data_IF_527565182965
#
_entry.id   IF_527565182965
#
_cell.length_a   1.000
_cell.length_b   1.000
_cell.length_c   1.000
_cell.angle_alpha   90.00
_cell.angle_beta   90.00
_cell.angle_gamma   90.00
#
_symmetry.space_group_name_H-M   'P 1'
#
loop_
_entity.id
_entity.type
_entity.pdbx_description
1 polymer ?
#
# COMPACT_ATOMS: atom_id res chain seq x y z
N UNK A 1 -2.53 3.09 -6.57
CA UNK A 1 -1.60 4.31 -6.76
C UNK A 1 -2.05 5.28 -6.07
N UNK A 2 -4.12 5.29 -6.20
CA UNK A 2 -4.77 6.44 -5.58
C UNK A 2 -4.97 6.64 -4.50
N UNK A 3 -4.92 5.13 -3.70
CA UNK A 3 -5.30 5.17 -2.32
C UNK A 3 -3.48 5.88 -1.79
N UNK A 4 -2.45 5.25 -1.86
CA UNK A 4 -1.55 5.79 -1.57
C UNK A 4 -1.15 7.64 -1.68
N UNK A 5 -1.62 8.00 -2.82
CA UNK A 5 -1.85 9.87 -2.90
C UNK A 5 -2.57 10.23 -2.27
N UNK A 6 -3.91 9.66 -1.51
CA UNK A 6 -4.81 10.14 -0.98
C UNK A 6 -4.36 10.00 0.64
N UNK A 7 -3.39 9.46 0.92
CA UNK A 7 -3.39 8.64 2.50
C UNK A 7 -1.67 9.36 2.35
N UNK A 8 -1.25 9.82 2.01
CA UNK A 8 0.16 11.18 1.81
C UNK A 8 0.52 12.75 1.00
N UNK A 9 -0.83 13.31 0.94
CA UNK A 9 -1.23 14.51 0.14
C UNK A 9 -0.03 15.15 0.07
N UNK A 10 0.77 15.11 1.04
CA UNK A 10 1.93 16.31 1.17
C UNK A 10 2.96 15.78 0.44
N UNK A 11 3.07 14.15 0.21
CA UNK A 11 4.12 13.82 -0.92
C UNK A 11 3.66 13.16 -2.08
N UNK A 12 2.59 14.00 -2.50
CA UNK A 12 2.11 13.51 -3.97
C UNK A 12 3.11 13.81 -4.88
N UNK A 13 4.14 14.92 -5.02
CA UNK A 13 4.63 15.03 -5.88
C UNK A 13 5.98 14.36 -6.15
N UNK A 14 6.10 13.97 -4.76
CA UNK A 14 7.68 13.00 -4.56
C UNK A 14 7.12 11.44 -5.00
N UNK A 15 5.61 11.47 -4.83
CA UNK A 15 5.47 9.54 -5.46
C UNK A 15 5.34 9.33 -6.93
N UNK A 16 4.50 11.09 -7.60
CA UNK A 16 4.65 10.50 -8.58
C UNK A 16 6.13 10.83 -9.56
N UNK A 17 6.75 11.59 -9.05
CA UNK A 17 7.89 11.46 -9.41
C UNK A 17 8.62 10.44 -9.31
N UNK A 18 9.06 9.28 -8.62
CA UNK A 18 9.46 7.55 -8.02
C UNK A 18 8.68 6.89 -8.94
N UNK A 19 7.27 6.90 -9.21
CA UNK A 19 6.29 6.40 -9.57
C UNK A 19 6.74 5.75 -11.02
N UNK A 20 7.81 5.90 -11.23
CA UNK A 20 8.27 5.75 -12.91
C UNK A 20 9.61 4.64 -12.71
N UNK A 21 10.06 4.47 -11.83
CA UNK A 21 10.77 3.64 -11.09
C UNK A 21 9.77 2.02 -11.32
N UNK A 22 10.61 1.41 -11.61
CA UNK A 22 9.80 -0.49 -11.52
C UNK A 22 9.61 -0.68 -10.34
N UNK A 23 10.77 -0.67 -9.15
CA UNK A 23 10.33 -0.60 -7.78
C UNK A 23 8.91 0.10 -7.07
N UNK A 24 8.41 1.38 -7.04
CA UNK A 24 7.64 2.10 -7.24
C UNK A 24 6.31 1.49 -7.57
N UNK A 25 6.56 1.07 -8.93
CA UNK A 25 5.27 0.65 -9.46
C UNK A 25 4.54 -0.73 -9.24
N UNK A 26 5.89 -1.66 -8.61
CA UNK A 26 5.57 -2.67 -8.14
C UNK A 26 4.70 -2.44 -6.82
N UNK A 27 5.81 -1.46 -5.75
CA UNK A 27 5.07 -1.49 -4.41
C UNK A 27 3.07 -0.46 -4.31
N UNK A 28 3.37 0.32 -5.41
CA UNK A 28 1.73 0.96 -5.73
C UNK A 28 1.14 0.01 -6.19
N UNK A 29 1.24 -1.12 -6.91
CA UNK A 29 0.29 -2.17 -7.62
C UNK A 29 -0.51 -3.08 -5.84
N UNK A 30 1.09 -3.60 -5.34
CA UNK A 30 1.18 -4.24 -4.00
C UNK A 30 0.30 -3.72 -3.19
N UNK A 31 0.28 -2.31 -2.73
CA UNK A 31 -0.41 -1.99 -2.37
C UNK A 31 -2.11 -1.81 -2.19
N UNK A 32 -2.21 -1.74 -3.47
CA UNK A 32 -3.80 -1.67 -3.94
C UNK A 32 -4.82 -3.16 -3.94
N UNK A 33 -3.60 -3.97 -4.50
CA UNK A 33 -3.84 -5.22 -4.28
C UNK A 33 -4.37 -5.62 -2.33
N UNK A 34 -3.53 -5.27 -1.39
CA UNK A 34 -3.09 -5.37 0.09
C UNK A 34 -4.47 -4.83 0.08
N UNK A 35 -4.70 -3.43 0.09
CA UNK A 35 -6.17 -3.01 0.09
C UNK A 35 -7.52 -3.58 -0.05
N UNK A 36 -7.79 -4.01 -1.79
CA UNK A 36 -8.55 -4.73 -2.02
C UNK A 36 -8.83 -6.34 -1.03
N UNK A 37 -7.83 -6.51 -0.89
CA UNK A 37 -8.02 -8.10 -0.33
C UNK A 37 -8.43 -7.83 1.32
N UNK A 38 -7.33 -6.74 1.81
CA UNK A 38 -8.42 -6.28 2.96
C UNK A 38 -9.54 -5.63 3.19
N UNK A 39 -10.10 -5.56 2.47
CA UNK A 39 -12.07 -5.22 2.10
C UNK A 39 -12.64 -6.31 1.82
N UNK A 40 -11.88 -7.10 0.95
CA UNK A 40 -13.05 -8.19 0.43
C UNK A 40 -12.67 -9.10 1.99
N UNK A 41 -11.97 -9.87 2.50
CA UNK A 41 -11.76 -10.73 3.47
C UNK A 41 -12.23 -9.89 4.74
N UNK A 42 -13.01 -8.24 4.79
CA UNK A 42 -13.06 -8.13 5.86
C UNK A 42 -14.89 -8.11 5.94
N UNK A 43 -15.30 -8.24 4.52
CA UNK A 43 -17.16 -8.88 4.14
C UNK A 43 -17.16 -10.10 4.19
N UNK A 44 -15.91 -10.96 4.37
CA UNK A 44 -16.07 -12.29 4.59
C UNK A 44 -16.45 -12.92 6.02
N UNK A 45 -17.12 -13.48 6.58
CA UNK A 45 -17.77 -14.17 7.64
C UNK A 45 -16.76 -15.46 8.07
N UNK A 46 -16.50 -15.31 9.59
CA UNK A 46 -15.38 -16.64 9.75
C UNK A 46 -14.26 -15.77 10.50
N UNK A 47 -13.62 -16.85 11.13
CA UNK A 47 -11.90 -16.31 12.09
C UNK A 47 -11.25 -16.63 10.94
N UNK A 48 -10.90 -17.35 9.82
CA UNK A 48 -10.03 -17.37 8.93
C UNK A 48 -10.12 -16.03 8.33
N UNK A 49 -11.48 -15.72 7.61
CA UNK A 49 -11.45 -13.71 7.05
C UNK A 49 -10.82 -13.08 8.02
N UNK A 50 -11.68 -12.80 9.47
CA UNK A 50 -10.99 -11.79 10.27
C UNK A 50 -9.17 -12.47 10.50
N UNK A 51 -8.25 -13.35 10.19
CA UNK A 51 -7.13 -13.50 10.44
C UNK A 51 -6.51 -12.82 9.45
N UNK A 52 -7.04 -13.09 7.84
CA UNK A 52 -6.38 -13.17 6.48
C UNK A 52 -6.80 -11.54 6.87
N UNK A 53 -8.01 -10.74 7.10
CA UNK A 53 -8.29 -9.28 7.10
C UNK A 53 -6.84 -8.56 7.39
N UNK A 54 -6.32 -9.13 9.25
CA UNK A 54 -5.18 -8.15 9.75
C UNK A 54 -3.97 -9.07 9.41
N UNK A 55 -3.94 -9.92 8.35
CA UNK A 55 -2.79 -10.23 7.41
C UNK A 55 -2.44 -9.12 6.96
N UNK A 56 -3.60 -8.78 5.21
CA UNK A 56 -3.42 -7.81 4.52
C UNK A 56 -3.04 -6.43 5.42
N UNK A 57 -3.85 -6.22 6.43
CA UNK A 57 -3.74 -4.95 6.89
C UNK A 57 -1.97 -4.32 7.43
N UNK A 58 -1.47 -5.54 8.12
CA UNK A 58 -0.09 -5.81 8.34
C UNK A 58 0.75 -5.42 7.00
N UNK A 59 0.12 -6.18 6.42
CA UNK A 59 0.99 -6.10 4.60
C UNK A 59 0.94 -4.50 4.16
N UNK A 60 0.12 -4.22 4.59
CA UNK A 60 -0.35 -2.60 4.33
C UNK A 60 0.41 -1.46 4.83
N UNK A 61 1.12 -1.85 5.75
CA UNK A 61 1.37 -1.06 7.01
C UNK A 61 3.39 -0.78 6.56
N UNK A 62 3.33 -2.49 6.04
CA UNK A 62 4.92 -2.58 6.00
C UNK A 62 5.17 -2.55 3.77
N UNK A 63 3.74 -2.11 3.18
CA UNK A 63 4.18 -1.30 1.89
C UNK A 63 4.28 0.10 2.08
N UNK A 64 3.81 0.78 2.87
CA UNK A 64 3.50 1.86 4.00
C UNK A 64 4.99 2.70 4.36
N UNK A 65 5.69 1.93 4.56
CA UNK A 65 7.22 1.81 5.27
C UNK A 65 8.33 1.78 4.31
N UNK A 66 7.91 0.80 3.36
CA UNK A 66 8.84 0.60 1.96
C UNK A 66 8.83 2.04 1.11
N UNK A 67 7.26 2.74 0.95
CA UNK A 67 7.42 3.56 0.26
C UNK A 67 8.25 4.77 0.64
N UNK A 68 7.90 4.69 1.54
CA UNK A 68 8.65 5.88 2.92
C UNK A 68 9.80 5.99 2.53
N UNK A 69 10.80 4.66 2.30
CA UNK A 69 12.25 4.77 2.44
C UNK A 69 12.22 5.10 1.29
N UNK A 70 11.74 4.43 -0.27
CA UNK A 70 11.80 4.92 -1.71
C UNK A 70 11.99 6.46 -1.75
N UNK A 71 10.99 7.12 -0.81
CA UNK A 71 10.76 8.94 -1.02
C UNK A 71 12.00 9.20 -0.15
N UNK A 72 12.70 8.77 0.33
CA UNK A 72 13.49 9.10 1.73
C UNK A 72 15.08 8.62 0.45
N UNK A 73 15.14 7.79 0.08
CA UNK A 73 16.54 7.23 -0.45
C UNK A 73 16.63 8.00 -2.80
N UNK A 74 15.40 8.44 -2.98
CA UNK A 74 14.92 8.70 -4.30
C UNK A 74 15.35 10.35 -3.77
N UNK A 75 15.27 10.98 -2.69
CA UNK A 75 15.54 12.16 -2.94
C UNK A 75 16.74 13.01 -3.06
#
# INVERSE_FOLDING_TARGET
>A
MARLLLRYPERRLAILRVAMTPTMAELCESYELACVAAEYWAEVPGSEAAAMTAEFRLLIVAIEAEVSRELTDGA
#
